data_IF_111649817342
#
_entry.id   IF_111649817342
#
_cell.length_a   1.000
_cell.length_b   1.000
_cell.length_c   1.000
_cell.angle_alpha   90.00
_cell.angle_beta   90.00
_cell.angle_gamma   90.00
#
_symmetry.space_group_name_H-M   'P 1'
#
loop_
_entity.id
_entity.type
_entity.pdbx_description
1 polymer ?
#
# COMPACT_ATOMS: atom_id res chain seq x y z
N UNK A 1 -16.58 0.15 -4.48
CA UNK A 1 -15.08 -0.14 -3.41
C UNK A 1 -14.40 0.52 -3.49
N UNK A 2 -13.72 1.85 -3.13
CA UNK A 2 -11.92 1.91 -2.91
C UNK A 2 -11.11 1.32 -1.87
N UNK A 3 -10.13 0.33 -2.29
CA UNK A 3 -9.38 -0.21 -0.95
C UNK A 3 -8.00 0.35 -1.05
N UNK A 4 -7.24 0.66 0.04
CA UNK A 4 -5.93 0.76 -0.09
C UNK A 4 -5.06 -0.62 0.05
N UNK A 5 -4.52 -1.22 -0.63
CA UNK A 5 -3.70 -2.53 -0.50
C UNK A 5 -2.00 -2.48 -1.25
N UNK A 6 -2.18 -4.11 -0.74
CA UNK A 6 -0.37 -4.28 -1.03
C UNK A 6 -0.48 -4.84 -2.30
N UNK A 7 -0.10 -4.34 -3.60
CA UNK A 7 0.60 -5.02 -5.36
C UNK A 7 1.99 -5.60 -4.68
N UNK A 8 2.39 -6.51 -5.21
CA UNK A 8 3.34 -7.27 -5.05
C UNK A 8 4.02 -7.23 -6.43
N UNK A 9 5.57 -6.70 -6.28
CA UNK A 9 6.64 -6.30 -7.61
C UNK A 9 7.64 -7.29 -7.18
N UNK A 10 8.81 -6.95 -7.73
CA UNK A 10 9.71 -7.56 -7.74
C UNK A 10 10.04 -8.98 -8.24
N UNK A 11 11.74 -9.36 -8.12
CA UNK A 11 11.86 -11.05 -8.18
C UNK A 11 10.87 -12.31 -7.26
N UNK A 12 11.10 -13.24 -7.82
CA UNK A 12 10.56 -14.39 -6.73
C UNK A 12 11.57 -14.59 -5.55
N UNK A 13 12.40 -14.19 -5.37
CA UNK A 13 13.57 -14.22 -3.94
C UNK A 13 13.43 -12.57 -3.64
N UNK A 14 13.14 -12.16 -3.91
CA UNK A 14 13.46 -10.48 -3.56
C UNK A 14 12.15 -9.62 -3.53
N UNK A 15 11.27 -9.79 -3.32
CA UNK A 15 9.84 -9.22 -3.60
C UNK A 15 9.60 -7.86 -2.68
N UNK A 16 9.26 -7.18 -3.27
CA UNK A 16 8.43 -5.61 -2.52
C UNK A 16 6.99 -5.07 -2.55
N UNK A 17 6.62 -4.60 -2.22
CA UNK A 17 5.05 -4.21 -2.79
C UNK A 17 4.68 -2.73 -2.73
N UNK A 18 4.17 -2.37 -3.34
CA UNK A 18 3.86 -1.17 -3.41
C UNK A 18 2.11 -0.89 -2.89
N UNK A 19 2.05 -0.11 -1.90
CA UNK A 19 1.11 0.62 -1.28
C UNK A 19 0.32 1.22 -2.64
N UNK A 20 -1.17 0.56 -3.06
CA UNK A 20 -2.19 1.71 -3.87
C UNK A 20 -3.44 1.48 -3.28
N UNK A 21 -4.13 2.74 -4.03
CA UNK A 21 -5.73 2.78 -3.69
C UNK A 21 -6.08 2.00 -5.48
N UNK A 22 -7.09 0.98 -5.03
CA UNK A 22 -7.75 0.39 -5.98
C UNK A 22 -9.15 0.03 -5.79
N UNK A 23 -9.58 0.03 -7.25
CA UNK A 23 -11.16 -0.71 -7.20
C UNK A 23 -11.24 -1.90 -6.38
N UNK A 24 -11.85 -2.42 -5.38
CA UNK A 24 -11.61 -3.39 -4.68
C UNK A 24 -12.68 -4.80 -6.10
N UNK A 25 -13.10 -4.46 -7.33
CA UNK A 25 -13.21 -4.93 -8.22
C UNK A 25 -12.30 -5.66 -9.09
N UNK A 26 -11.24 -5.07 -8.78
CA UNK A 26 -10.28 -5.03 -9.84
C UNK A 26 -9.36 -6.09 -9.35
N UNK A 27 -8.68 -6.90 -10.26
CA UNK A 27 -7.59 -8.21 -9.72
C UNK A 27 -6.71 -7.47 -9.53
N UNK A 28 -5.74 -8.13 -8.19
CA UNK A 28 -5.00 -8.06 -7.54
C UNK A 28 -4.00 -7.00 -7.72
N UNK A 29 -3.37 -7.97 -9.47
CA UNK A 29 -2.23 -7.52 -10.23
C UNK A 29 -3.02 -6.63 -11.68
N UNK A 30 -4.32 -6.32 -11.19
CA UNK A 30 -4.96 -4.93 -12.40
C UNK A 30 -4.60 -3.80 -11.59
N UNK A 31 -5.40 -2.71 -12.67
CA UNK A 31 -5.15 -1.57 -12.69
C UNK A 31 -4.97 -0.94 -11.46
N UNK A 32 -4.59 -0.01 -10.78
CA UNK A 32 -4.73 0.87 -9.42
C UNK A 32 -5.18 1.95 -10.09
N UNK A 33 -5.23 3.14 -8.94
CA UNK A 33 -5.86 4.48 -9.20
C UNK A 33 -4.89 5.16 -9.01
N UNK A 34 -4.26 4.98 -7.75
CA UNK A 34 -2.47 5.91 -7.52
C UNK A 34 -1.52 5.25 -6.59
N UNK A 35 -1.07 5.51 -6.87
CA UNK A 35 0.32 4.66 -5.73
C UNK A 35 0.72 5.54 -4.77
N UNK A 36 0.37 5.22 -3.33
CA UNK A 36 0.93 5.67 -2.37
C UNK A 36 2.66 5.38 -2.02
N UNK A 37 3.16 4.67 -2.09
CA UNK A 37 4.46 4.67 -1.72
C UNK A 37 4.72 2.40 -1.67
N UNK A 38 5.82 2.28 -1.14
CA UNK A 38 6.65 1.22 -1.46
C UNK A 38 6.73 0.60 -0.06
N UNK A 39 6.75 -0.92 0.22
CA UNK A 39 6.97 -1.40 1.58
C UNK A 39 8.17 -2.79 1.15
N UNK A 40 9.19 -2.88 1.38
CA UNK A 40 10.29 -3.28 0.85
C UNK A 40 10.51 -4.18 2.31
N UNK A 41 10.17 -5.33 2.82
CA UNK A 41 10.62 -5.97 4.00
C UNK A 41 12.20 -6.62 3.86
N UNK A 42 12.09 -6.39 2.70
CA UNK A 42 13.86 -7.17 2.30
C UNK A 42 15.13 -5.60 2.49
N UNK A 43 14.79 -4.59 2.68
CA UNK A 43 15.78 -3.48 2.88
C UNK A 43 16.30 -3.29 4.22
N UNK A 44 17.69 -2.90 3.82
CA UNK A 44 18.66 -2.75 4.78
C UNK A 44 18.25 -1.42 5.57
N UNK A 45 17.57 -0.49 5.24
CA UNK A 45 17.11 0.45 5.41
C UNK A 45 16.08 0.88 5.92
N UNK A 46 14.83 1.60 5.08
CA UNK A 46 14.03 2.20 5.43
C UNK A 46 13.10 1.12 4.81
N UNK A 47 12.39 0.67 5.33
CA UNK A 47 11.75 -0.54 4.64
C UNK A 47 10.23 -0.18 4.25
N UNK A 48 9.40 0.65 4.54
CA UNK A 48 8.20 1.39 4.55
C UNK A 48 8.45 2.99 4.00
N UNK A 49 8.19 3.25 2.83
CA UNK A 49 8.11 4.83 2.49
C UNK A 49 6.45 5.01 2.12
N UNK A 50 5.93 5.97 2.64
CA UNK A 50 4.74 6.53 2.60
C UNK A 50 4.09 7.98 2.32
N UNK A 51 3.12 8.04 1.53
CA UNK A 51 3.14 9.55 1.47
C UNK A 51 1.45 9.76 2.24
N UNK A 52 1.81 9.72 3.74
CA UNK A 52 1.29 9.86 4.91
C UNK A 52 -0.04 10.90 4.56
N UNK A 53 0.16 12.38 4.02
CA UNK A 53 -1.09 13.24 3.13
C UNK A 53 -2.11 12.25 2.23
N UNK A 54 -1.61 11.42 1.08
CA UNK A 54 -2.55 10.81 0.59
C UNK A 54 -2.75 10.03 1.17
N UNK A 55 -2.37 9.41 2.03
CA UNK A 55 -3.32 7.86 2.74
C UNK A 55 -4.25 8.54 3.22
N UNK A 56 -4.48 9.67 3.98
CA UNK A 56 -5.19 10.65 4.91
C UNK A 56 -6.68 10.50 3.68
N UNK A 57 -6.19 11.81 2.92
CA UNK A 57 -6.90 12.13 1.81
C UNK A 57 -7.99 11.03 1.26
N UNK A 58 -7.12 9.60 0.97
CA UNK A 58 -8.32 8.39 0.67
C UNK A 58 -9.09 7.98 1.26
N UNK A 59 -8.70 7.83 2.66
CA UNK A 59 -9.45 7.75 3.98
C UNK A 59 -10.10 8.11 4.37
N UNK A 60 -10.08 9.40 3.76
CA UNK A 60 -11.44 10.39 4.16
C UNK A 60 -12.71 10.50 2.91
N UNK A 61 -12.09 9.81 1.70
CA UNK A 61 -12.79 9.53 0.99
C UNK A 61 -13.46 8.50 0.54
N UNK A 62 -13.67 7.74 1.71
CA UNK A 62 -13.61 6.15 1.71
C UNK A 62 -13.17 4.81 2.24
N UNK A 63 -11.75 5.25 1.19
CA UNK A 63 -11.51 4.46 0.72
C UNK A 63 -11.00 3.09 2.37
N UNK A 64 -10.56 2.33 1.79
CA UNK A 64 -10.52 0.98 3.17
C UNK A 64 -9.21 0.60 2.96
N UNK A 65 -8.11 0.83 3.77
CA UNK A 65 -7.01 0.10 3.77
C UNK A 65 -7.49 -1.55 4.35
N UNK A 66 -6.30 -2.83 3.72
CA UNK A 66 -6.65 -3.75 4.01
C UNK A 66 -6.08 -4.07 5.58
N UNK A 67 -5.87 -5.45 6.02
CA UNK A 67 -5.80 -5.36 6.97
C UNK A 67 -4.37 -4.99 7.26
N UNK A 68 -3.54 -5.79 6.58
CA UNK A 68 -2.08 -5.89 6.45
C UNK A 68 -1.20 -4.32 6.18
N UNK A 69 -2.52 -3.32 5.16
CA UNK A 69 -2.13 -2.04 5.17
C UNK A 69 -1.94 -1.41 6.49
N UNK A 70 -3.12 -2.02 7.44
CA UNK A 70 -3.46 -0.91 8.41
C UNK A 70 -2.24 -0.99 9.47
N UNK A 71 -1.80 -2.52 9.73
CA UNK A 71 -0.63 -2.84 10.52
C UNK A 71 0.52 -1.96 9.86
N UNK A 72 1.07 -1.56 8.38
CA UNK A 72 1.77 -0.79 8.59
C UNK A 72 1.47 0.36 8.24
N UNK A 73 0.41 1.28 9.19
CA UNK A 73 0.13 2.44 8.89
C UNK A 73 0.03 2.41 10.40
N UNK A 74 -0.35 1.46 11.19
CA UNK A 74 0.42 1.87 12.96
C UNK A 74 1.88 2.00 13.08
N UNK A 75 2.57 1.15 11.93
CA UNK A 75 4.13 1.46 12.28
C UNK A 75 4.73 2.94 12.14
N UNK A 76 3.89 3.76 10.95
CA UNK A 76 4.25 5.05 10.60
C UNK A 76 3.91 5.91 11.95
N UNK A 77 2.46 5.70 12.35
CA UNK A 77 2.21 6.92 13.78
C UNK A 77 3.15 6.18 14.75
N UNK A 78 3.37 5.37 14.96
CA UNK A 78 3.95 4.79 15.94
C UNK A 78 5.64 5.56 16.94
#
# INVERSE_FOLDING_TARGET
MVKIRLRRMGAKKAPYYRVVVADSRSPRDGRFIEELGVYDPMADGEKLRLDAERVKYWISQGAQPTDTVRGLLKKIEA
#
